data_IF_049023314718
#
_entry.id   IF_049023314718
#
_cell.length_a   1.000
_cell.length_b   1.000
_cell.length_c   1.000
_cell.angle_alpha   90.00
_cell.angle_beta   90.00
_cell.angle_gamma   90.00
#
_symmetry.space_group_name_H-M   'P 1'
#
loop_
_entity.id
_entity.type
_entity.pdbx_description
1 polymer ?
#
# COMPACT_ATOMS: atom_id res chain seq x y z
N UNK A 1 91.90 18.90 -23.60
CA UNK A 1 92.00 17.90 -24.58
C UNK A 1 91.13 17.20 -24.93
N UNK A 2 90.99 17.06 -26.30
CA UNK A 2 89.61 15.83 -26.66
C UNK A 2 89.56 15.15 -26.40
N UNK A 3 88.59 14.08 -26.46
CA UNK A 3 88.26 12.93 -26.14
C UNK A 3 86.69 12.69 -26.81
N UNK A 4 86.88 11.95 -28.10
CA UNK A 4 85.55 11.80 -29.08
C UNK A 4 84.24 10.90 -28.62
N UNK A 5 82.92 11.50 -29.35
CA UNK A 5 82.25 10.55 -29.24
C UNK A 5 81.85 8.76 -29.74
N UNK A 6 81.48 7.80 -28.98
CA UNK A 6 80.67 7.24 -29.43
C UNK A 6 79.42 7.31 -29.74
N UNK A 7 78.91 7.48 -30.34
CA UNK A 7 77.17 6.89 -30.62
C UNK A 7 77.21 5.57 -30.83
N UNK A 8 76.08 5.25 -29.85
CA UNK A 8 75.39 3.53 -30.41
C UNK A 8 74.00 3.91 -30.77
N UNK A 9 73.64 3.68 -31.74
CA UNK A 9 71.91 3.70 -32.50
C UNK A 9 71.59 2.39 -32.27
N UNK A 10 70.55 2.28 -30.88
CA UNK A 10 69.76 1.17 -30.80
C UNK A 10 68.38 1.23 -31.83
N UNK A 11 68.44 0.00 -32.76
CA UNK A 11 67.12 -0.25 -33.46
C UNK A 11 66.32 -0.65 -32.42
N UNK A 12 65.52 -0.40 -32.27
CA UNK A 12 64.07 -0.65 -31.20
C UNK A 12 63.38 -1.07 -32.18
N UNK A 13 63.29 -2.54 -32.93
CA UNK A 13 61.93 -3.11 -34.05
C UNK A 13 60.32 -3.36 -32.57
N UNK A 14 60.04 -2.38 -33.11
CA UNK A 14 58.26 -2.24 -31.99
C UNK A 14 57.46 -3.63 -32.84
N UNK A 15 57.34 -4.80 -31.46
CA UNK A 15 56.34 -5.47 -31.96
C UNK A 15 55.43 -5.10 -31.31
N UNK A 16 54.44 -4.44 -32.26
CA UNK A 16 53.09 -4.40 -32.07
C UNK A 16 52.56 -6.19 -31.37
N UNK A 17 52.01 -6.34 -30.23
CA UNK A 17 50.93 -7.33 -29.81
C UNK A 17 49.59 -6.74 -29.94
N UNK A 18 48.66 -7.13 -30.83
CA UNK A 18 47.11 -6.97 -31.24
C UNK A 18 46.95 -8.03 -29.60
N UNK A 19 46.55 -7.00 -28.98
CA UNK A 19 45.47 -6.61 -27.69
C UNK A 19 44.43 -7.36 -28.25
N UNK A 20 44.29 -8.73 -28.01
CA UNK A 20 42.54 -9.32 -28.36
C UNK A 20 41.31 -8.71 -27.32
N UNK A 21 40.55 -8.48 -27.63
CA UNK A 21 39.66 -7.39 -27.07
C UNK A 21 38.79 -8.85 -26.17
N UNK A 22 38.61 -8.87 -24.53
CA UNK A 22 37.95 -10.27 -23.92
C UNK A 22 36.61 -9.96 -24.31
N UNK A 23 36.09 -11.32 -24.78
CA UNK A 23 34.61 -11.64 -25.73
C UNK A 23 33.87 -10.77 -24.22
N UNK A 24 33.20 -10.39 -24.40
CA UNK A 24 31.88 -9.42 -23.38
C UNK A 24 30.76 -10.83 -23.28
N UNK A 25 30.98 -11.58 -22.63
CA UNK A 25 29.82 -12.84 -22.43
C UNK A 25 29.10 -11.68 -21.67
N UNK A 26 27.74 -11.38 -22.50
CA UNK A 26 26.60 -11.17 -21.83
C UNK A 26 25.40 -11.50 -20.50
N UNK A 27 26.17 -10.72 -19.99
CA UNK A 27 25.18 -11.41 -18.27
C UNK A 27 24.01 -12.26 -18.74
N UNK A 28 23.79 -13.61 -17.81
CA UNK A 28 22.68 -14.23 -18.07
C UNK A 28 21.35 -13.14 -18.10
N UNK A 29 20.19 -13.86 -18.81
CA UNK A 29 18.95 -12.75 -18.65
C UNK A 29 18.81 -12.94 -17.23
N UNK A 30 18.21 -11.62 -16.65
CA UNK A 30 17.59 -11.77 -15.45
C UNK A 30 16.80 -12.62 -15.07
N UNK A 31 16.30 -13.69 -14.40
CA UNK A 31 14.93 -14.46 -14.28
C UNK A 31 13.97 -13.35 -14.29
N UNK A 32 12.77 -13.19 -14.93
CA UNK A 32 11.59 -12.72 -14.81
C UNK A 32 11.31 -12.09 -13.75
N UNK A 33 11.56 -11.05 -13.23
CA UNK A 33 10.86 -10.54 -11.59
C UNK A 33 9.76 -11.52 -11.52
N UNK A 34 9.57 -11.89 -10.49
CA UNK A 34 8.78 -12.46 -9.73
C UNK A 34 7.95 -10.91 -10.12
N UNK A 35 6.54 -11.21 -10.43
CA UNK A 35 5.20 -9.91 -10.87
C UNK A 35 5.16 -9.62 -8.91
N UNK A 36 5.46 -8.54 -8.54
CA UNK A 36 5.22 -7.54 -7.54
C UNK A 36 3.34 -7.90 -7.79
N UNK A 37 2.90 -8.47 -6.80
CA UNK A 37 1.65 -8.04 -6.25
C UNK A 37 0.85 -6.85 -6.57
N UNK A 38 -0.06 -6.70 -6.89
CA UNK A 38 -0.83 -5.46 -7.46
C UNK A 38 -1.11 -4.65 -6.20
N UNK A 39 -0.54 -3.17 -5.50
CA UNK A 39 -0.90 -2.46 -4.92
C UNK A 39 -1.62 -1.28 -5.62
N UNK A 40 -2.41 -0.31 -4.58
CA UNK A 40 -3.03 0.73 -4.91
C UNK A 40 -1.68 2.05 -4.70
N UNK A 41 -1.41 2.86 -5.20
CA UNK A 41 -0.40 3.65 -5.30
C UNK A 41 -1.34 4.86 -4.45
N UNK A 42 -0.94 5.25 -3.22
CA UNK A 42 -1.35 6.35 -2.70
C UNK A 42 -1.05 7.12 -2.11
N UNK A 43 -1.04 8.48 -2.08
CA UNK A 43 -0.01 9.70 -2.04
C UNK A 43 -0.72 10.31 -0.80
N UNK A 44 0.08 10.58 0.34
CA UNK A 44 0.00 11.16 1.42
C UNK A 44 -1.06 12.87 1.26
N UNK A 45 -2.42 13.19 1.68
CA UNK A 45 -2.98 14.15 1.38
C UNK A 45 -3.25 14.62 2.74
N UNK A 46 -2.10 15.08 3.91
CA UNK A 46 -2.52 15.30 5.43
C UNK A 46 -3.39 16.42 5.20
N UNK A 47 -2.95 17.53 4.96
CA UNK A 47 -4.04 18.80 4.38
C UNK A 47 -5.55 18.51 4.49
N UNK A 48 -5.98 18.16 3.96
CA UNK A 48 -7.42 17.17 3.59
C UNK A 48 -7.79 16.49 4.52
N UNK A 49 -7.10 15.34 4.65
CA UNK A 49 -7.35 14.66 6.15
C UNK A 49 -7.83 15.32 7.11
N UNK A 50 -7.14 15.85 7.60
CA UNK A 50 -7.22 16.66 8.83
C UNK A 50 -8.43 17.62 8.96
N UNK A 51 -8.96 17.98 7.77
CA UNK A 51 -10.16 18.98 7.62
C UNK A 51 -11.20 17.99 7.86
N UNK A 52 -11.11 16.24 7.60
CA UNK A 52 -11.96 15.37 8.65
C UNK A 52 -11.71 14.69 9.71
N UNK A 53 -10.63 14.43 9.93
CA UNK A 53 -10.42 13.43 10.78
C UNK A 53 -9.90 13.89 12.07
N UNK A 54 -8.71 15.13 12.40
CA UNK A 54 -7.77 15.97 12.95
C UNK A 54 -8.57 16.79 13.38
N UNK A 55 -9.02 16.82 14.72
CA UNK A 55 -9.15 18.05 15.26
C UNK A 55 -8.88 19.22 15.73
N UNK A 56 -7.84 19.20 14.90
CA UNK A 56 -6.99 20.81 14.83
C UNK A 56 -7.56 21.96 14.41
N UNK A 57 -9.19 21.81 13.84
CA UNK A 57 -9.71 23.39 13.64
C UNK A 57 -10.54 23.63 15.02
N UNK A 58 -11.08 25.10 15.34
CA UNK A 58 -11.45 25.19 15.92
C UNK A 58 -13.37 24.82 16.41
N UNK A 59 -13.49 23.65 15.53
CA UNK A 59 -15.04 23.21 14.75
C UNK A 59 -14.64 21.30 15.39
N UNK A 60 -13.38 20.96 15.51
CA UNK A 60 -13.14 19.72 15.28
C UNK A 60 -13.15 19.11 13.81
N UNK A 61 -12.83 18.31 13.27
CA UNK A 61 -13.55 17.61 12.14
C UNK A 61 -15.00 16.87 12.31
N UNK A 62 -15.81 16.77 11.65
CA UNK A 62 -17.00 16.32 11.48
C UNK A 62 -17.28 15.15 12.15
N UNK A 63 -17.82 15.05 13.28
CA UNK A 63 -17.89 13.58 13.96
C UNK A 63 -18.73 12.64 13.27
N UNK A 64 -19.48 12.94 12.48
CA UNK A 64 -20.25 11.98 11.36
C UNK A 64 -19.02 11.12 10.27
N UNK A 65 -18.35 12.22 10.24
CA UNK A 65 -17.30 12.02 9.00
C UNK A 65 -16.35 10.74 9.28
N UNK A 66 -16.63 9.39 8.28
CA UNK A 66 -16.14 8.42 8.82
C UNK A 66 -14.51 8.59 8.67
N UNK A 67 -13.54 7.86 9.22
CA UNK A 67 -12.35 7.98 9.52
C UNK A 67 -11.70 6.21 9.86
N UNK A 68 -10.75 6.00 9.28
CA UNK A 68 -9.92 4.62 9.06
C UNK A 68 -8.40 4.38 9.55
N UNK A 69 -8.60 3.09 10.63
CA UNK A 69 -6.75 3.35 10.78
C UNK A 69 -7.01 1.62 10.62
N UNK A 70 -5.32 1.42 10.39
CA UNK A 70 -5.26 -0.12 10.51
C UNK A 70 -4.75 0.00 11.69
N UNK A 71 -4.63 -1.20 12.63
CA UNK A 71 -3.88 -1.48 14.03
C UNK A 71 -2.60 -2.66 13.70
N UNK A 72 -3.21 -3.36 12.49
CA UNK A 72 -1.95 -4.17 11.76
C UNK A 72 -1.64 -4.25 10.41
N UNK A 73 -1.83 -3.63 9.57
CA UNK A 73 -1.29 -3.57 8.11
C UNK A 73 -1.28 -1.75 8.11
N UNK A 74 -1.02 -1.81 6.92
CA UNK A 74 -1.42 -0.52 5.78
C UNK A 74 -1.83 -0.59 4.87
N UNK A 75 -2.41 0.79 3.90
CA UNK A 75 -2.63 0.55 2.73
C UNK A 75 -1.73 0.24 1.24
N UNK A 76 -0.60 0.36 1.82
CA UNK A 76 0.36 0.16 0.74
C UNK A 76 0.67 -1.50 0.21
N UNK A 77 0.06 -2.34 0.91
CA UNK A 77 -0.09 -3.77 0.56
C UNK A 77 -1.52 -4.58 -0.45
N UNK A 78 -2.96 -3.32 -0.23
CA UNK A 78 -4.19 -3.58 -0.35
C UNK A 78 -3.88 -2.91 -1.99
N UNK A 79 -5.29 -3.61 -2.74
CA UNK A 79 -5.82 -3.23 -4.05
C UNK A 79 -7.11 -2.16 -3.74
N UNK A 80 -7.07 -0.94 -3.77
CA UNK A 80 -8.71 -0.27 -3.40
C UNK A 80 -9.04 -0.32 -4.56
N UNK A 81 -10.28 -0.41 -4.45
CA UNK A 81 -11.32 -0.11 -5.70
C UNK A 81 -12.92 0.43 -5.36
N UNK A 82 -13.18 0.80 -6.74
CA UNK A 82 -14.51 1.56 -6.10
C UNK A 82 -15.81 1.27 -7.15
N UNK A 83 -17.04 1.58 -7.47
CA UNK A 83 -17.84 1.25 -8.37
C UNK A 83 -17.39 1.20 -9.31
N UNK A 84 -17.19 2.92 -9.60
CA UNK A 84 -16.60 3.78 -10.73
C UNK A 84 -15.12 2.96 -11.47
N UNK A 85 -15.33 2.29 -12.79
CA UNK A 85 -14.05 1.74 -12.80
C UNK A 85 -13.17 3.29 -13.73
N UNK A 86 -13.30 4.20 -13.84
CA UNK A 86 -13.14 5.38 -14.40
C UNK A 86 -11.91 6.25 -12.94
N UNK A 87 -12.59 5.90 -12.26
CA UNK A 87 -12.07 6.50 -10.81
C UNK A 87 -10.76 6.15 -10.18
N UNK A 88 -9.59 7.26 -10.07
CA UNK A 88 -8.49 6.94 -9.78
C UNK A 88 -8.54 7.26 -7.76
N UNK A 89 -8.17 5.72 -7.51
CA UNK A 89 -8.40 5.42 -5.99
C UNK A 89 -7.61 6.78 -5.28
N UNK A 90 -6.36 7.07 -5.46
CA UNK A 90 -5.56 7.97 -4.76
C UNK A 90 -6.20 10.08 -5.24
N UNK A 91 -6.76 9.97 -6.07
CA UNK A 91 -7.08 11.21 -6.47
C UNK A 91 -8.80 11.50 -6.34
N UNK A 92 -9.30 10.35 -6.37
CA UNK A 92 -10.94 10.46 -6.22
C UNK A 92 -11.75 10.04 -4.72
N UNK A 93 -11.02 9.26 -4.59
CA UNK A 93 -11.60 7.94 -3.18
C UNK A 93 -10.84 8.89 -1.91
N UNK A 94 -9.38 8.41 -1.77
CA UNK A 94 -8.65 8.30 -0.62
C UNK A 94 -7.99 9.53 -0.21
N UNK A 95 -8.02 9.61 0.98
CA UNK A 95 -7.60 11.10 1.92
C UNK A 95 -6.20 9.91 2.83
N UNK A 96 -5.16 10.20 2.53
CA UNK A 96 -4.56 9.06 3.51
C UNK A 96 -3.66 10.34 3.94
N UNK A 97 -3.43 10.30 5.98
CA UNK A 97 -2.86 11.44 6.62
C UNK A 97 -1.67 11.43 6.53
N UNK A 98 -0.72 10.77 6.03
CA UNK A 98 0.97 10.41 6.01
C UNK A 98 1.81 9.33 5.23
N UNK A 99 2.95 9.60 5.02
CA UNK A 99 3.29 8.23 4.21
C UNK A 99 3.65 6.83 5.05
N UNK A 100 3.03 6.68 6.27
CA UNK A 100 2.88 5.44 6.46
C UNK A 100 1.88 4.68 6.25
N UNK A 101 0.84 5.87 5.54
CA UNK A 101 -0.78 4.40 5.28
C UNK A 101 -1.01 3.65 6.08
N UNK A 102 -1.24 4.23 6.95
CA UNK A 102 -2.05 3.74 8.00
C UNK A 102 -3.47 4.75 8.06
N UNK A 103 -3.29 5.44 8.10
CA UNK A 103 -4.38 6.47 8.63
C UNK A 103 -5.12 7.05 7.42
N UNK A 104 -6.35 6.93 7.06
CA UNK A 104 -7.19 7.31 5.64
C UNK A 104 -8.52 7.63 6.17
N UNK A 105 -9.31 8.79 5.29
CA UNK A 105 -10.58 8.68 4.85
C UNK A 105 -10.62 9.25 3.77
N UNK A 106 -12.05 9.04 3.46
CA UNK A 106 -12.47 9.52 1.85
C UNK A 106 -12.81 10.21 1.86
N UNK A 107 -12.87 11.09 0.72
CA UNK A 107 -13.63 12.87 -0.17
C UNK A 107 -14.74 12.76 -0.23
N UNK A 108 -15.56 11.72 -0.49
CA UNK A 108 -16.89 11.64 -0.67
C UNK A 108 -17.39 10.50 0.45
N UNK A 109 -18.18 10.40 1.75
CA UNK A 109 -18.22 9.10 2.23
C UNK A 109 -19.16 8.51 1.47
N UNK A 110 -20.29 9.03 1.18
CA UNK A 110 -20.98 8.52 0.14
C UNK A 110 -20.87 7.34 -0.93
N UNK A 111 -19.45 7.29 -1.16
CA UNK A 111 -19.07 6.56 -2.39
C UNK A 111 -18.38 5.48 -1.64
N UNK A 112 -18.80 4.21 -2.16
CA UNK A 112 -18.36 2.93 -1.90
C UNK A 112 -17.06 2.53 -2.46
N UNK A 113 -16.15 1.70 -1.60
CA UNK A 113 -15.10 1.62 -1.62
C UNK A 113 -14.96 0.05 -1.17
N UNK A 114 -13.89 -0.62 -2.06
CA UNK A 114 -13.11 -2.01 -1.42
C UNK A 114 -11.52 -2.12 -0.94
N UNK A 115 -11.33 -2.61 -0.57
CA UNK A 115 -9.89 -3.08 -0.08
C UNK A 115 -9.59 -4.33 -0.14
N UNK A 116 -8.47 -4.99 -1.22
CA UNK A 116 -8.37 -5.99 -1.40
C UNK A 116 -6.99 -6.40 -0.81
N UNK A 117 -6.65 -8.05 -0.15
CA UNK A 117 -5.66 -8.11 0.24
C UNK A 117 -5.13 -9.67 -1.16
N UNK A 118 -4.36 -9.65 -1.87
CA UNK A 118 -3.90 -10.56 -3.19
C UNK A 118 -4.97 -11.18 -3.64
N UNK A 119 -6.62 -10.68 -3.74
CA UNK A 119 -7.54 -11.47 -3.58
C UNK A 119 -8.32 -12.79 -2.65
N UNK A 120 -7.24 -12.38 -1.40
CA UNK A 120 -7.38 -13.80 -0.31
C UNK A 120 -8.37 -12.81 0.60
N UNK A 121 -9.13 -11.87 0.88
CA UNK A 121 -9.83 -11.14 1.35
C UNK A 121 -9.75 -9.77 1.06
N UNK A 122 -11.31 -9.65 1.20
CA UNK A 122 -11.82 -8.15 0.76
C UNK A 122 -13.16 -7.33 2.16
N UNK A 123 -12.43 -6.20 2.46
CA UNK A 123 -13.22 -5.08 2.71
C UNK A 123 -14.07 -4.58 2.13
N UNK A 124 -15.30 -4.10 2.32
CA UNK A 124 -16.32 -3.40 1.63
C UNK A 124 -17.33 -2.75 2.65
N UNK A 125 -16.59 -1.33 1.95
CA UNK A 125 -17.63 0.10 2.61
C UNK A 125 -19.14 0.51 1.54
N UNK A 126 -19.84 0.81 2.17
CA UNK A 126 -20.77 1.48 1.76
C UNK A 126 -22.10 1.87 2.33
N UNK A 127 -23.29 2.55 1.96
CA UNK A 127 -24.24 3.22 2.67
C UNK A 127 -24.05 3.79 3.57
N UNK A 128 -23.65 5.29 3.45
CA UNK A 128 -23.37 6.40 4.21
C UNK A 128 -24.68 6.96 4.46
N UNK A 129 -24.97 7.33 5.74
CA UNK A 129 -26.07 8.38 6.11
C UNK A 129 -25.66 9.30 6.72
N UNK A 130 -25.78 10.49 6.19
CA UNK A 130 -25.60 11.91 6.53
C UNK A 130 -26.03 12.19 7.81
N UNK A 131 -27.06 11.55 8.21
CA UNK A 131 -27.96 12.44 9.36
C UNK A 131 -27.31 11.58 10.76
N UNK A 132 -26.94 9.83 10.66
CA UNK A 132 -26.28 9.44 11.52
C UNK A 132 -24.88 9.32 11.16
N UNK A 133 -24.54 9.74 10.41
CA UNK A 133 -22.80 9.03 9.97
C UNK A 133 -22.16 7.59 10.03
N UNK A 134 -23.86 6.82 9.84
CA UNK A 134 -23.40 5.34 9.77
C UNK A 134 -23.27 5.13 8.51
N UNK A 135 -22.57 4.06 8.69
CA UNK A 135 -21.98 3.54 7.53
C UNK A 135 -21.80 1.37 7.26
N UNK A 136 -22.04 0.95 6.61
CA UNK A 136 -21.96 -0.65 6.17
C UNK A 136 -20.44 -1.20 5.65
N UNK A 137 -20.05 -2.02 6.62
CA UNK A 137 -18.83 -2.78 6.39
C UNK A 137 -18.92 -4.49 6.28
N UNK A 138 -18.66 -4.95 4.87
CA UNK A 138 -18.91 -6.15 4.46
C UNK A 138 -17.32 -6.70 4.67
N UNK A 139 -17.48 -7.76 5.21
CA UNK A 139 -16.36 -8.41 5.17
C UNK A 139 -15.86 -10.02 4.47
N UNK A 140 -14.88 -10.16 3.58
CA UNK A 140 -15.07 -11.59 2.64
C UNK A 140 -13.72 -11.84 2.78
N UNK A 141 -13.34 -13.38 2.81
CA UNK A 141 -12.02 -14.03 2.39
C UNK A 141 -12.07 -15.41 1.40
N UNK A 142 -11.31 -16.12 1.43
CA UNK A 142 -11.01 -17.33 0.43
C UNK A 142 -11.21 -17.92 1.64
N UNK A 143 -11.50 -19.71 1.52
CA UNK A 143 -12.13 -20.47 2.57
C UNK A 143 -10.53 -21.01 2.89
N UNK A 144 -9.86 -21.20 1.81
CA UNK A 144 -8.53 -21.60 1.99
C UNK A 144 -7.06 -20.87 2.19
N UNK A 145 -7.77 -19.89 3.00
CA UNK A 145 -6.78 -18.75 3.33
C UNK A 145 -6.01 -18.73 4.72
N UNK A 146 -5.01 -18.54 5.23
CA UNK A 146 -4.93 -18.17 6.55
C UNK A 146 -5.14 -16.74 7.31
N UNK A 147 -5.29 -15.65 5.89
CA UNK A 147 -5.52 -14.64 6.06
C UNK A 147 -6.91 -14.23 6.94
N UNK A 148 -6.71 -13.52 8.12
CA UNK A 148 -7.89 -12.90 8.86
C UNK A 148 -8.22 -11.85 8.74
N UNK A 149 -9.57 -10.72 8.61
CA UNK A 149 -9.40 -9.36 8.69
C UNK A 149 -10.89 -9.20 9.98
N UNK A 150 -10.51 -8.58 10.56
CA UNK A 150 -11.69 -8.19 11.89
C UNK A 150 -11.56 -6.18 11.78
N UNK A 151 -13.09 -5.96 12.19
CA UNK A 151 -13.37 -4.44 12.37
C UNK A 151 -13.25 -4.44 14.05
N UNK A 152 -13.09 -3.57 14.75
CA UNK A 152 -13.89 -2.95 15.67
C UNK A 152 -13.99 -0.89 15.50
N UNK A 153 -14.75 -0.69 16.20
CA UNK A 153 -15.37 1.31 16.32
C UNK A 153 -14.17 1.46 17.43
N UNK A 154 -14.58 2.75 17.54
CA UNK A 154 -14.16 3.89 18.38
C UNK A 154 -14.56 3.18 20.02
N UNK A 155 -16.05 2.95 19.75
CA UNK A 155 -16.36 2.90 21.28
C UNK A 155 -16.46 2.04 22.59
N UNK A 156 -16.06 0.45 21.55
CA UNK A 156 -15.14 -0.58 22.14
C UNK A 156 -13.97 -1.02 21.30
N UNK A 157 -13.45 -1.65 22.17
CA UNK A 157 -12.15 -2.66 21.37
C UNK A 157 -12.90 -4.06 20.85
N UNK A 158 -14.05 -4.74 21.29
CA UNK A 158 -14.81 -5.16 20.67
C UNK A 158 -14.77 -5.57 19.30
N UNK A 159 -14.75 -6.93 18.70
CA UNK A 159 -14.88 -7.20 17.11
C UNK A 159 -16.25 -6.87 16.43
N UNK A 160 -16.32 -6.01 15.70
CA UNK A 160 -17.66 -5.82 15.36
C UNK A 160 -18.27 -6.68 14.22
N UNK A 161 -17.29 -6.87 13.30
CA UNK A 161 -17.17 -7.95 12.52
C UNK A 161 -15.58 -9.07 12.14
N UNK A 162 -15.86 -10.19 12.26
CA UNK A 162 -14.36 -10.88 12.39
C UNK A 162 -14.59 -12.08 11.02
N UNK A 163 -13.50 -12.35 10.25
CA UNK A 163 -13.54 -13.33 9.19
C UNK A 163 -13.40 -14.85 10.33
N UNK A 164 -12.55 -14.65 11.44
CA UNK A 164 -12.18 -16.05 11.83
C UNK A 164 -12.96 -17.31 11.72
N UNK A 165 -14.31 -17.58 11.99
CA UNK A 165 -15.40 -18.41 11.83
C UNK A 165 -16.23 -19.13 10.88
N UNK A 166 -16.23 -17.42 10.29
CA UNK A 166 -16.98 -17.37 9.09
C UNK A 166 -16.04 -16.77 7.94
N UNK A 167 -16.37 -17.27 6.87
CA UNK A 167 -15.47 -16.96 5.31
C UNK A 167 -16.25 -15.30 4.98
N UNK A 168 -17.33 -15.22 5.29
CA UNK A 168 -18.41 -14.32 4.91
C UNK A 168 -19.15 -13.65 5.94
N UNK A 169 -19.02 -13.21 7.00
CA UNK A 169 -20.05 -13.05 8.15
C UNK A 169 -20.78 -11.77 7.52
N UNK A 170 -21.73 -11.34 7.69
CA UNK A 170 -22.99 -10.54 7.89
C UNK A 170 -22.59 -9.79 8.05
N UNK A 171 -23.08 -8.53 7.04
CA UNK A 171 -22.76 -7.24 7.11
C UNK A 171 -22.81 -6.41 7.98
N UNK A 172 -22.25 -5.25 9.01
CA UNK A 172 -22.39 -4.84 10.12
C UNK A 172 -22.40 -3.23 9.85
N UNK A 173 -23.35 -2.40 10.35
CA UNK A 173 -23.38 -1.25 10.39
C UNK A 173 -22.14 -0.75 11.94
N UNK A 174 -21.50 0.41 11.24
CA UNK A 174 -20.94 1.43 11.95
C UNK A 174 -20.86 2.79 11.77
N UNK A 175 -21.70 3.57 13.42
CA UNK A 175 -22.01 4.43 13.09
C UNK A 175 -20.96 5.39 13.95
N UNK A 176 -20.21 4.69 14.96
CA UNK A 176 -18.42 5.71 15.25
C UNK A 176 -17.99 6.76 14.24
N UNK A 177 -17.28 7.31 14.55
CA UNK A 177 -16.02 8.28 13.78
C UNK A 177 -15.44 7.02 13.04
N UNK A 178 -14.14 6.67 14.35
CA UNK A 178 -12.63 6.19 13.40
C UNK A 178 -13.61 4.34 13.41
N UNK A 179 -13.31 3.68 13.04
CA UNK A 179 -13.01 2.63 12.69
C UNK A 179 -11.89 1.45 12.70
N UNK A 180 -11.47 0.22 13.67
CA UNK A 180 -9.85 0.13 13.39
C UNK A 180 -10.12 -1.21 12.16
N UNK A 181 -8.88 -1.66 11.87
CA UNK A 181 -8.96 -2.31 10.62
C UNK A 181 -7.91 -3.23 10.82
N UNK A 182 -8.08 -4.29 11.39
CA UNK A 182 -7.33 -5.37 11.89
C UNK A 182 -6.97 -7.19 10.50
N UNK A 183 -5.19 -6.89 10.34
CA UNK A 183 -5.54 -8.23 9.29
C UNK A 183 -4.69 -8.93 10.18
N UNK A 184 -4.08 -10.20 9.88
CA UNK A 184 -3.70 -10.95 10.82
C UNK A 184 -3.55 -12.34 9.67
N UNK A 185 -2.14 -12.99 9.43
CA UNK A 185 -2.45 -14.39 9.54
C UNK A 185 -2.21 -14.96 10.23
N UNK A 186 -3.31 -16.24 10.44
CA UNK A 186 -3.93 -17.02 11.82
C UNK A 186 -2.77 -18.27 11.05
N UNK A 187 -2.40 -18.86 11.92
CA UNK A 187 -1.57 -20.33 12.24
C UNK A 187 0.08 -19.74 11.90
N UNK A 188 0.47 -18.81 11.60
CA UNK A 188 1.88 -18.49 11.63
C UNK A 188 2.04 -17.38 12.58
N UNK A 189 2.35 -17.92 13.77
CA UNK A 189 3.14 -17.00 15.48
C UNK A 189 4.34 -16.72 15.14
N UNK A 190 4.19 -15.41 15.01
CA UNK A 190 5.55 -14.38 15.19
C UNK A 190 5.58 -13.61 15.98
#
# INVERSE_FOLDING_TARGET
MYIQLLSVASLMTGVRAAVSAPHVVAPPSRPARRSCAPHTKLLPRNAEYRTHCDGDTPTGGDPKWPCFTFWSDYLGDVVASTDDPKADPDKDIFLVKNGFLEDFTIRDPTKPFSLTWDGQATLSYKGYKKESGCYTIQLSRQRDTNLRIWVSDEDNKERKVDTLHHENPDPVEICTKWAHFHVKYDGLEW
#
